data_IF_379209248586
#
_entry.id   IF_379209248586
#
_cell.length_a   1.000
_cell.length_b   1.000
_cell.length_c   1.000
_cell.angle_alpha   90.00
_cell.angle_beta   90.00
_cell.angle_gamma   90.00
#
_symmetry.space_group_name_H-M   'P 1'
#
loop_
_entity.id
_entity.type
_entity.pdbx_description
1 polymer ?
#
# COMPACT_ATOMS: atom_id res chain seq x y z
N UNK A 1 0.58 4.06 22.83
CA UNK A 1 0.59 3.28 21.59
C UNK A 1 -0.14 1.92 21.78
N UNK A 2 -0.51 1.37 20.52
CA UNK A 2 -1.31 0.57 20.54
C UNK A 2 -0.72 -0.74 19.72
N UNK A 3 -0.22 -1.81 20.33
CA UNK A 3 -0.18 -3.42 19.25
C UNK A 3 -1.71 -4.00 18.82
N UNK A 4 -1.33 -4.67 17.80
CA UNK A 4 -2.22 -5.43 17.29
C UNK A 4 -3.30 -6.58 18.13
N UNK A 5 -2.88 -6.59 19.35
CA UNK A 5 -3.18 -7.95 20.24
C UNK A 5 -4.30 -6.63 21.29
N UNK A 6 -3.84 -5.45 21.69
CA UNK A 6 -4.48 -4.32 22.33
C UNK A 6 -5.98 -3.63 21.27
N UNK A 7 -5.43 -3.98 19.75
CA UNK A 7 -6.51 -3.52 18.75
C UNK A 7 -7.75 -4.49 18.28
N UNK A 8 -7.54 -5.81 18.81
CA UNK A 8 -8.69 -7.28 18.87
C UNK A 8 -9.10 -6.96 20.22
N UNK A 9 -8.73 -6.70 20.93
CA UNK A 9 -9.45 -6.55 22.65
C UNK A 9 -10.29 -5.67 22.81
N UNK A 10 -10.37 -4.40 21.68
CA UNK A 10 -11.25 -3.31 21.68
C UNK A 10 -11.92 -3.65 20.93
N UNK A 11 -11.94 -4.14 19.59
CA UNK A 11 -13.01 -5.25 18.88
C UNK A 11 -13.94 -5.45 19.32
N UNK A 12 -13.37 -6.58 20.85
CA UNK A 12 -14.38 -7.52 21.09
C UNK A 12 -14.81 -7.00 22.07
N UNK A 13 -14.68 -5.83 22.67
CA UNK A 13 -15.41 -5.26 23.71
C UNK A 13 -16.35 -4.59 23.43
N UNK A 14 -17.70 -4.56 22.84
CA UNK A 14 -19.08 -3.99 21.98
C UNK A 14 -18.65 -2.71 22.51
N UNK A 15 -18.44 -1.25 22.16
CA UNK A 15 -18.77 -0.01 22.38
C UNK A 15 -18.09 0.39 20.86
N UNK A 16 -19.53 0.16 19.69
CA UNK A 16 -19.42 1.10 18.58
C UNK A 16 -19.11 2.96 19.33
N UNK A 17 -18.12 3.35 18.80
CA UNK A 17 -17.42 4.28 19.08
C UNK A 17 -18.19 5.15 18.15
N UNK A 18 -19.54 6.09 18.83
CA UNK A 18 -20.13 7.26 18.06
C UNK A 18 -19.13 7.72 16.95
N UNK A 19 -20.63 7.40 16.00
CA UNK A 19 -20.01 8.56 14.96
C UNK A 19 -19.70 10.02 15.58
N UNK A 20 -19.03 10.47 15.67
CA UNK A 20 -18.44 12.06 16.06
C UNK A 20 -17.48 12.11 17.35
N UNK A 21 -16.86 10.71 17.63
CA UNK A 21 -15.64 10.47 18.68
C UNK A 21 -14.60 11.66 18.79
N UNK A 22 -13.65 11.59 19.55
CA UNK A 22 -12.39 12.83 18.93
C UNK A 22 -11.32 11.59 18.38
N UNK A 23 -10.46 12.64 17.22
CA UNK A 23 -10.01 11.75 16.62
C UNK A 23 -9.08 11.13 17.28
N UNK A 24 -8.73 9.84 16.47
CA UNK A 24 -7.96 8.70 17.75
C UNK A 24 -6.26 9.46 17.29
N UNK A 25 -6.41 9.50 18.85
CA UNK A 25 -4.65 9.46 19.09
C UNK A 25 -3.41 8.77 18.79
N UNK A 26 -4.02 7.66 18.80
CA UNK A 26 -3.26 6.76 19.22
C UNK A 26 -2.72 5.93 17.71
N UNK A 27 -1.34 6.10 17.24
CA UNK A 27 -0.74 5.19 16.55
C UNK A 27 -0.25 3.34 16.53
N UNK A 28 -1.26 2.60 15.87
CA UNK A 28 -0.97 0.91 15.72
C UNK A 28 0.46 1.04 15.47
N UNK A 29 1.16 0.36 16.43
CA UNK A 29 2.78 -0.82 15.75
C UNK A 29 2.54 -1.94 15.39
N UNK A 30 3.10 -2.42 14.41
CA UNK A 30 3.42 -3.91 14.02
C UNK A 30 4.13 -3.91 13.70
N UNK A 31 4.88 -5.74 13.69
CA UNK A 31 6.17 -5.57 12.88
C UNK A 31 7.17 -5.72 13.93
N UNK A 32 6.51 -5.94 15.58
CA UNK A 32 8.13 -6.01 16.50
C UNK A 32 8.78 -7.31 16.85
N UNK A 33 7.64 -8.12 16.10
CA UNK A 33 7.59 -9.59 15.24
C UNK A 33 7.22 -9.91 13.88
N UNK A 34 7.87 -9.92 13.14
CA UNK A 34 7.87 -9.89 11.46
C UNK A 34 6.74 -10.95 11.10
N UNK A 35 7.20 -12.17 12.01
CA UNK A 35 6.50 -13.73 11.13
C UNK A 35 4.91 -13.33 11.72
N UNK A 36 4.44 -12.46 12.86
CA UNK A 36 2.84 -12.16 13.09
C UNK A 36 2.66 -11.10 12.43
N UNK A 37 2.79 -10.48 11.20
CA UNK A 37 1.98 -9.76 10.70
C UNK A 37 0.90 -9.87 10.31
N UNK A 38 -0.32 -9.26 10.59
CA UNK A 38 -1.46 -9.74 10.51
C UNK A 38 -1.99 -9.66 8.86
N UNK A 39 -2.83 -10.54 8.51
CA UNK A 39 -3.40 -10.36 7.28
C UNK A 39 -3.86 -9.06 6.91
N UNK A 40 -3.60 -8.77 5.57
CA UNK A 40 -3.81 -6.85 5.38
C UNK A 40 -5.56 -6.58 5.33
N UNK A 41 -6.15 -7.55 4.74
CA UNK A 41 -7.71 -7.50 4.64
C UNK A 41 -8.18 -7.31 6.33
N UNK A 42 -7.54 -8.15 7.21
CA UNK A 42 -7.60 -8.59 8.79
C UNK A 42 -7.60 -7.38 9.29
N UNK A 43 -6.61 -6.67 9.38
CA UNK A 43 -6.02 -5.19 9.66
C UNK A 43 -6.98 -4.39 9.55
N UNK A 44 -7.30 -4.08 7.74
CA UNK A 44 -8.52 -2.88 7.32
C UNK A 44 -9.74 -3.30 8.25
N UNK A 45 -10.38 -4.22 8.32
CA UNK A 45 -11.88 -4.62 9.08
C UNK A 45 -11.45 -4.12 10.57
N UNK A 46 -9.95 -4.53 11.07
CA UNK A 46 -10.24 -3.90 12.30
C UNK A 46 -9.90 -2.18 12.36
N UNK A 47 -8.86 -2.07 11.70
CA UNK A 47 -9.24 -0.57 11.23
C UNK A 47 -10.40 0.59 10.81
N UNK A 48 -11.13 -0.25 10.78
CA UNK A 48 -12.81 0.42 9.86
C UNK A 48 -13.47 0.67 11.29
N UNK A 49 -13.38 -0.52 12.27
CA UNK A 49 -14.44 -0.31 13.45
C UNK A 49 -13.60 0.16 14.76
N UNK A 50 -12.34 0.33 14.43
CA UNK A 50 -11.29 0.66 15.67
C UNK A 50 -10.45 1.69 14.99
N UNK A 51 -10.70 3.31 14.75
CA UNK A 51 -10.19 4.03 14.26
C UNK A 51 -8.67 4.42 14.60
N UNK A 52 -7.69 4.44 14.47
CA UNK A 52 -6.06 4.99 14.85
C UNK A 52 -5.65 6.00 14.12
N UNK A 53 -4.60 6.63 14.64
CA UNK A 53 -3.74 8.04 13.93
C UNK A 53 -3.36 7.79 12.62
N UNK A 54 -3.11 6.11 12.81
CA UNK A 54 -1.56 6.02 11.50
C UNK A 54 -1.28 4.25 12.03
N UNK A 55 -0.57 3.79 11.19
CA UNK A 55 -0.52 2.73 11.08
C UNK A 55 1.80 2.69 11.51
N UNK A 56 2.43 2.19 12.49
CA UNK A 56 3.55 2.25 12.02
C UNK A 56 4.71 1.25 12.23
N UNK A 57 5.32 0.98 11.30
CA UNK A 57 6.46 -0.36 11.93
C UNK A 57 7.81 0.56 11.99
N UNK A 58 7.87 -0.46 13.23
CA UNK A 58 9.09 0.32 13.88
C UNK A 58 10.38 0.27 13.64
N UNK A 59 10.51 -1.43 12.83
CA UNK A 59 11.60 -1.26 12.13
C UNK A 59 11.68 -1.07 10.96
N UNK A 60 13.32 -0.72 10.32
CA UNK A 60 13.16 -0.54 9.23
C UNK A 60 12.61 -2.11 8.18
N UNK A 61 12.09 -1.99 6.93
CA UNK A 61 11.49 -3.03 6.19
C UNK A 61 12.84 -3.15 5.55
N UNK A 62 14.02 -4.19 5.96
CA UNK A 62 15.04 -4.66 5.60
C UNK A 62 14.64 -5.49 3.94
N UNK A 63 14.52 -4.95 2.95
CA UNK A 63 14.17 -6.19 1.37
C UNK A 63 15.68 -6.67 1.43
N UNK A 64 16.59 -6.41 1.83
CA UNK A 64 18.14 -6.93 1.19
C UNK A 64 18.18 -8.61 2.29
N UNK A 65 17.72 -8.39 3.68
CA UNK A 65 17.97 -9.38 4.94
C UNK A 65 16.25 -10.34 5.23
N UNK A 66 15.24 -9.44 4.65
CA UNK A 66 14.06 -10.35 5.03
C UNK A 66 13.49 -11.63 4.35
N UNK A 67 12.59 -12.72 4.76
CA UNK A 67 12.62 -13.18 4.39
C UNK A 67 11.11 -12.90 2.82
N UNK A 68 11.60 -13.46 1.86
CA UNK A 68 10.35 -12.83 0.63
C UNK A 68 9.18 -13.14 1.20
N UNK A 69 8.58 -13.89 1.99
CA UNK A 69 6.92 -13.88 2.51
C UNK A 69 6.92 -12.95 3.51
N UNK A 70 8.07 -12.19 3.95
CA UNK A 70 7.51 -11.04 5.00
C UNK A 70 7.19 -9.94 4.01
N UNK A 71 8.12 -9.76 3.09
CA UNK A 71 8.29 -8.38 2.28
C UNK A 71 7.18 -8.61 1.60
N UNK A 72 6.54 -9.29 0.79
CA UNK A 72 5.02 -9.64 0.18
C UNK A 72 4.20 -9.32 0.88
N UNK A 73 4.19 -9.54 2.65
CA UNK A 73 3.27 -9.14 3.37
C UNK A 73 3.14 -7.64 3.80
N UNK A 74 4.49 -6.78 3.73
CA UNK A 74 4.86 -5.18 4.33
C UNK A 74 4.36 -4.76 2.92
N UNK A 75 4.32 -5.34 2.02
CA UNK A 75 3.66 -4.55 0.52
C UNK A 75 2.44 -4.41 1.09
N UNK A 76 1.47 -5.69 1.13
CA UNK A 76 0.08 -5.91 1.10
C UNK A 76 -0.11 -5.13 2.29
N UNK A 77 0.19 -5.08 3.15
CA UNK A 77 -0.16 -4.15 4.52
C UNK A 77 -0.03 -2.36 4.29
N UNK A 78 1.00 -2.20 3.69
CA UNK A 78 1.11 -0.65 3.20
C UNK A 78 -0.06 -0.19 2.20
N UNK A 79 -0.07 -1.23 1.22
CA UNK A 79 -1.09 -0.87 0.31
C UNK A 79 -2.71 -0.86 0.84
N UNK A 80 -2.74 -1.74 1.93
CA UNK A 80 -4.10 -1.71 2.25
C UNK A 80 -4.63 -0.80 3.01
N UNK A 81 -3.41 0.02 3.91
CA UNK A 81 -3.81 0.84 4.05
C UNK A 81 -3.76 2.14 3.63
N UNK A 82 -2.92 2.08 2.70
CA UNK A 82 -3.40 3.64 1.22
C UNK A 82 -4.93 3.07 1.05
N UNK A 83 -5.21 1.89 0.70
CA UNK A 83 -6.92 1.62 0.09
C UNK A 83 -7.73 2.12 0.87
N UNK A 84 -7.60 2.42 2.29
CA UNK A 84 -8.39 2.78 3.12
C UNK A 84 -8.27 4.14 3.84
N UNK A 85 -6.76 5.27 3.31
CA UNK A 85 -6.83 6.33 3.63
C UNK A 85 -5.85 6.20 4.95
N UNK A 86 -5.32 5.23 5.46
CA UNK A 86 -4.64 5.06 6.66
C UNK A 86 -3.27 5.51 6.60
N UNK A 87 -3.11 6.40 7.42
CA UNK A 87 -1.46 6.91 7.66
C UNK A 87 -0.52 5.47 7.53
N UNK A 88 0.39 5.39 6.92
CA UNK A 88 1.45 4.72 7.04
C UNK A 88 3.03 5.33 7.67
N UNK A 89 3.56 4.63 8.59
CA UNK A 89 5.16 5.61 9.00
C UNK A 89 5.87 4.51 9.12
N UNK A 90 6.80 4.12 8.08
CA UNK A 90 7.41 3.19 8.02
C UNK A 90 9.19 3.62 7.07
N UNK A 91 10.48 2.25 7.18
CA UNK A 91 11.28 3.15 6.72
C UNK A 91 11.72 1.71 5.86
N UNK A 92 12.69 2.00 4.69
CA UNK A 92 13.06 1.27 3.57
C UNK A 92 14.94 0.92 3.34
N UNK A 93 15.16 -0.20 3.74
CA UNK A 93 16.49 -0.80 3.75
C UNK A 93 16.47 -1.74 2.10
N UNK A 94 17.44 -1.22 1.40
CA UNK A 94 17.63 -2.10 0.28
C UNK A 94 19.23 -2.34 0.29
N UNK A 95 19.39 -3.41 -0.57
CA UNK A 95 21.10 -3.51 -0.98
C UNK A 95 20.93 -3.16 -2.58
N UNK A 96 21.67 -2.94 -3.08
CA UNK A 96 22.25 -2.27 -4.61
C UNK A 96 21.84 -2.82 -5.34
N UNK A 97 21.40 -4.43 -5.46
CA UNK A 97 20.67 -5.28 -6.56
C UNK A 97 19.42 -5.19 -6.08
N UNK A 98 18.36 -4.37 -5.13
CA UNK A 98 17.04 -4.29 -5.21
C UNK A 98 16.89 -3.04 -5.65
N UNK A 99 17.53 -1.89 -5.77
CA UNK A 99 16.83 -0.77 -6.23
C UNK A 99 16.39 -0.65 -7.75
N UNK A 100 16.60 -1.63 -8.91
CA UNK A 100 15.05 -1.86 -9.69
C UNK A 100 13.44 -2.27 -8.75
N UNK A 101 13.10 -2.46 -7.73
CA UNK A 101 12.28 -2.39 -6.92
C UNK A 101 11.80 -0.98 -6.75
N UNK A 102 12.35 0.18 -6.43
CA UNK A 102 11.81 1.20 -6.38
C UNK A 102 10.66 1.92 -7.18
N UNK A 103 10.88 1.90 -8.52
CA UNK A 103 9.86 2.19 -9.86
C UNK A 103 8.59 0.79 -9.54
N UNK A 104 8.88 0.41 -8.80
CA UNK A 104 7.75 -0.81 -8.78
C UNK A 104 6.90 -0.34 -7.46
N UNK A 105 7.28 -0.10 -6.42
CA UNK A 105 7.18 0.46 -5.18
C UNK A 105 6.24 2.07 -4.64
N UNK A 106 7.19 2.91 -5.52
CA UNK A 106 7.03 4.32 -5.71
C UNK A 106 5.76 4.88 -5.91
N UNK A 107 4.86 3.63 -6.26
CA UNK A 107 3.27 4.34 -6.15
C UNK A 107 2.84 4.34 -5.02
N UNK A 108 3.01 3.64 -3.80
CA UNK A 108 2.42 3.49 -2.55
C UNK A 108 2.96 3.99 -1.59
N UNK A 109 2.49 4.51 -0.74
CA UNK A 109 3.02 5.72 0.50
C UNK A 109 4.39 5.76 0.53
N UNK A 110 4.67 6.82 0.63
CA UNK A 110 6.35 6.91 0.53
C UNK A 110 7.01 6.66 2.30
N UNK A 111 8.11 5.64 2.33
CA UNK A 111 8.18 5.58 3.99
C UNK A 111 9.41 7.25 4.55
N UNK A 112 9.27 6.98 5.23
CA UNK A 112 10.01 8.11 5.78
C UNK A 112 11.54 7.93 5.57
N UNK A 113 12.29 7.08 5.36
CA UNK A 113 13.69 7.43 5.23
C UNK A 113 14.10 5.68 4.39
N UNK A 114 14.93 6.09 3.16
CA UNK A 114 15.78 4.83 2.55
C UNK A 114 17.24 5.00 2.64
N UNK A 115 17.23 3.50 3.35
CA UNK A 115 19.05 3.10 3.55
C UNK A 115 19.22 2.45 1.60
N UNK A 116 20.62 2.65 1.32
CA UNK A 116 20.92 1.47 0.63
C UNK A 116 22.47 0.84 0.50
N UNK A 117 22.64 -0.30 1.02
CA UNK A 117 23.75 -0.88 1.72
C UNK A 117 24.95 -1.28 0.75
N UNK A 118 25.91 -0.95 1.05
CA UNK A 118 26.84 -1.02 0.17
C UNK A 118 27.61 -0.09 -1.10
N UNK A 119 26.70 1.15 -1.15
CA UNK A 119 27.24 2.00 -1.63
C UNK A 119 27.51 3.35 -1.29
N UNK A 120 28.32 4.65 -1.14
CA UNK A 120 28.73 5.75 -0.86
C UNK A 120 27.05 6.86 -1.35
N UNK A 121 25.96 6.46 -1.25
CA UNK A 121 25.02 7.12 -1.62
C UNK A 121 24.50 6.84 -3.41
N UNK A 122 23.86 5.67 -3.43
CA UNK A 122 23.03 5.98 -4.76
C UNK A 122 21.56 5.96 -4.02
N UNK A 123 21.37 8.20 -3.93
CA UNK A 123 20.26 8.35 -4.43
C UNK A 123 19.03 7.58 -4.84
N UNK A 124 18.24 7.42 -3.75
CA UNK A 124 16.98 6.67 -4.56
C UNK A 124 16.25 7.92 -5.10
N UNK A 125 15.97 8.30 -5.98
CA UNK A 125 15.22 9.54 -6.78
C UNK A 125 13.87 10.03 -5.95
N UNK A 126 13.13 10.88 -5.99
CA UNK A 126 11.65 10.87 -5.09
C UNK A 126 11.13 10.13 -5.26
N UNK A 127 10.56 10.21 -4.20
CA UNK A 127 9.22 8.76 -4.23
C UNK A 127 8.12 9.78 -4.99
N UNK A 128 7.42 8.93 -5.83
CA UNK A 128 6.59 9.37 -6.82
C UNK A 128 5.41 9.74 -5.95
N UNK A 129 4.86 8.86 -5.11
CA UNK A 129 3.92 9.01 -4.58
C UNK A 129 3.91 10.49 -3.53
N UNK A 130 5.02 11.24 -2.90
CA UNK A 130 5.07 11.83 -2.24
C UNK A 130 4.53 13.28 -2.37
N UNK A 131 4.33 13.27 -4.12
CA UNK A 131 3.83 14.18 -4.78
C UNK A 131 2.27 14.39 -5.55
N UNK A 132 2.37 12.88 -5.81
CA UNK A 132 0.70 12.60 -6.73
C UNK A 132 0.32 11.20 -5.99
N UNK A 133 -0.90 11.37 -5.76
CA UNK A 133 -2.16 10.14 -5.16
C UNK A 133 -2.56 9.19 -6.44
N UNK A 134 -2.34 8.05 -6.21
CA UNK A 134 -3.38 7.36 -7.24
C UNK A 134 -2.54 6.80 -8.54
N UNK A 135 -1.29 6.88 -8.27
CA UNK A 135 -0.42 6.58 -9.53
C UNK A 135 -0.85 5.03 -9.85
N UNK A 136 -1.21 4.12 -9.19
CA UNK A 136 -1.68 2.43 -9.99
C UNK A 136 -2.66 1.91 -8.42
N UNK A 137 -4.09 1.83 -9.01
CA UNK A 137 -5.01 1.32 -8.48
C UNK A 137 -5.67 0.50 -9.30
N UNK A 138 -6.73 -0.15 -8.72
CA UNK A 138 -7.83 -0.75 -9.16
C UNK A 138 -9.40 -0.98 -8.45
N UNK A 139 -10.41 -1.09 -9.53
CA UNK A 139 -11.55 -1.25 -8.80
C UNK A 139 -11.97 -3.01 -9.34
N UNK A 140 -12.89 -3.42 -8.54
CA UNK A 140 -13.32 -4.71 -8.83
C UNK A 140 -14.75 -4.56 -9.40
N UNK A 141 -14.79 -5.16 -10.86
CA UNK A 141 -16.39 -4.96 -11.23
C UNK A 141 -16.90 -6.42 -10.96
N UNK A 142 -18.24 -6.65 -11.08
CA UNK A 142 -19.21 -8.27 -11.18
C UNK A 142 -17.87 -8.76 -11.73
N UNK A 143 -17.52 -9.18 -13.21
CA UNK A 143 -16.57 -9.78 -13.98
C UNK A 143 -15.31 -9.45 -14.19
N UNK A 144 -15.01 -7.67 -14.05
CA UNK A 144 -13.56 -7.74 -14.67
C UNK A 144 -13.23 -6.77 -13.62
N UNK A 145 -11.64 -6.43 -13.29
CA UNK A 145 -10.90 -5.77 -12.82
C UNK A 145 -10.82 -4.44 -13.87
N UNK A 146 -11.02 -2.81 -13.26
CA UNK A 146 -10.73 -1.98 -13.79
C UNK A 146 -9.40 -1.38 -13.36
N UNK A 147 -7.93 -1.31 -13.95
CA UNK A 147 -6.46 -1.11 -13.17
C UNK A 147 -6.26 0.13 -13.74
N UNK A 148 -5.78 1.52 -13.52
CA UNK A 148 -5.64 2.71 -13.59
C UNK A 148 -4.17 2.54 -13.37
N UNK A 149 -2.91 2.57 -14.33
CA UNK A 149 -1.79 3.04 -14.19
C UNK A 149 -1.29 4.40 -14.64
N UNK A 150 -1.01 5.05 -13.62
CA UNK A 150 -0.36 6.28 -13.91
C UNK A 150 1.33 6.52 -13.68
N UNK A 151 1.78 5.43 -13.72
CA UNK A 151 3.20 5.29 -13.49
C UNK A 151 3.95 5.90 -14.82
N UNK A 152 5.13 6.64 -14.76
CA UNK A 152 5.52 6.92 -15.72
C UNK A 152 5.97 6.29 -17.27
N UNK A 153 6.74 5.03 -16.74
CA UNK A 153 6.63 3.57 -17.62
C UNK A 153 5.50 3.69 -18.05
N UNK A 154 4.01 3.85 -17.69
CA UNK A 154 3.15 2.98 -17.87
C UNK A 154 1.71 3.95 -17.76
N UNK A 155 1.45 4.49 -18.98
CA UNK A 155 0.09 5.32 -18.48
C UNK A 155 -1.08 4.79 -19.30
N UNK A 156 -1.89 3.72 -18.44
CA UNK A 156 -2.85 2.95 -19.57
C UNK A 156 -4.12 2.82 -18.51
N UNK A 157 -4.83 2.50 -19.20
CA UNK A 157 -6.10 1.27 -18.08
C UNK A 157 -5.78 0.17 -18.55
N UNK A 158 -6.15 -0.69 -17.51
CA UNK A 158 -6.08 -2.18 -17.83
C UNK A 158 -7.38 -2.87 -17.97
N UNK A 159 -8.22 -3.57 -18.12
CA UNK A 159 -9.32 -4.21 -17.67
C UNK A 159 -8.48 -5.51 -17.93
N UNK A 160 -8.98 -6.41 -16.69
CA UNK A 160 -8.60 -8.05 -16.34
C UNK A 160 -9.60 -8.76 -16.08
N UNK A 161 -10.29 -8.93 -17.00
CA UNK A 161 -11.66 -10.13 -17.32
C UNK A 161 -11.66 -11.21 -17.63
N UNK A 162 -10.47 -12.09 -18.07
CA UNK A 162 -10.25 -13.02 -17.98
C UNK A 162 -9.98 -13.77 -16.18
N UNK A 163 -11.23 -14.95 -16.57
CA UNK A 163 -11.24 -15.66 -14.87
C UNK A 163 -9.98 -15.99 -14.17
N UNK A 164 -8.90 -16.59 -14.99
CA UNK A 164 -7.51 -16.91 -14.34
C UNK A 164 -6.63 -15.55 -13.94
N UNK A 165 -6.72 -14.60 -14.81
CA UNK A 165 -5.97 -13.37 -14.24
C UNK A 165 -6.69 -12.88 -13.14
N UNK A 166 -8.04 -12.86 -13.12
CA UNK A 166 -8.65 -12.47 -12.24
C UNK A 166 -8.39 -13.36 -10.97
N UNK A 167 -7.98 -14.50 -11.00
CA UNK A 167 -7.84 -15.09 -10.04
C UNK A 167 -6.45 -15.09 -9.34
N UNK A 168 -5.94 -14.97 -10.26
CA UNK A 168 -4.06 -14.59 -9.53
C UNK A 168 -3.93 -13.29 -9.19
N UNK A 169 -4.59 -12.31 -9.40
CA UNK A 169 -4.59 -11.05 -8.93
C UNK A 169 -5.44 -10.95 -7.53
N UNK A 170 -6.37 -11.37 -7.80
CA UNK A 170 -6.64 -11.73 -6.39
C UNK A 170 -6.17 -12.80 -5.10
N UNK A 171 -5.66 -13.24 -5.49
CA UNK A 171 -4.66 -14.33 -4.83
C UNK A 171 -3.58 -13.24 -4.27
N UNK A 172 -3.03 -12.51 -5.15
CA UNK A 172 -2.16 -11.97 -4.87
C UNK A 172 -1.97 -10.72 -4.03
N UNK A 173 -3.64 -9.99 -3.22
CA UNK A 173 -3.49 -8.96 -2.76
C UNK A 173 -3.04 -9.25 -1.19
N UNK A 174 -3.16 -10.26 -0.75
CA UNK A 174 -2.63 -10.29 0.86
C UNK A 174 -0.60 -11.11 1.18
N UNK A 175 -0.54 -10.89 -0.37
CA UNK A 175 1.00 -11.77 -0.60
C UNK A 175 0.58 -13.42 -0.51
N UNK A 176 1.35 -13.71 -1.68
CA UNK A 176 1.12 -15.90 -1.49
C UNK A 176 2.45 -16.65 -2.20
N UNK A 177 2.42 -17.43 -1.97
CA UNK A 177 3.59 -17.82 -2.47
C UNK A 177 3.34 -17.70 -3.92
N UNK A 178 4.49 -17.97 -4.72
CA UNK A 178 4.44 -18.07 -6.31
C UNK A 178 3.70 -19.15 -7.09
N UNK A 179 4.41 -20.79 -5.95
CA UNK A 179 3.58 -22.18 -6.57
C UNK A 179 2.09 -21.74 -7.13
N UNK A 180 1.40 -21.33 -5.75
CA UNK A 180 -0.50 -21.03 -5.50
C UNK A 180 -0.38 -20.43 -6.99
N UNK A 181 -0.06 -19.45 -7.41
CA UNK A 181 -0.76 -18.67 -8.84
C UNK A 181 0.56 -19.31 -10.06
N UNK A 182 0.97 -20.76 -9.89
CA UNK A 182 1.74 -21.03 -10.81
C UNK A 182 1.31 -22.29 -11.25
N UNK A 183 0.10 -23.14 -10.05
CA UNK A 183 -0.08 -24.05 -9.44
C UNK A 183 -0.39 -25.27 -11.54
N UNK A 184 -0.84 -24.19 -12.39
CA UNK A 184 -0.67 -25.25 -13.45
C UNK A 184 -0.20 -23.91 -14.65
N UNK A 185 -0.11 -24.95 -15.71
CA UNK A 185 0.03 -24.08 -17.32
C UNK A 185 -0.84 -22.28 -17.58
N UNK A 186 -1.74 -22.83 -17.21
CA UNK A 186 -2.93 -21.67 -17.33
C UNK A 186 -2.56 -20.44 -16.17
N UNK A 187 -2.86 -20.62 -15.05
CA UNK A 187 -2.07 -20.12 -13.67
C UNK A 187 -0.86 -19.70 -14.55
N UNK A 188 0.62 -20.15 -14.62
CA UNK A 188 1.56 -19.76 -14.77
C UNK A 188 1.63 -18.65 -15.90
N UNK A 189 0.72 -18.92 -17.04
CA UNK A 189 0.85 -17.82 -18.02
C UNK A 189 0.33 -16.39 -17.79
N UNK A 190 -0.75 -16.96 -16.74
CA UNK A 190 -1.92 -15.23 -16.26
C UNK A 190 -0.61 -14.75 -15.24
N UNK A 191 0.01 -15.21 -14.31
CA UNK A 191 0.65 -15.09 -13.43
C UNK A 191 2.32 -14.33 -14.18
N UNK A 192 2.74 -14.73 -15.15
CA UNK A 192 4.09 -14.19 -15.78
C UNK A 192 3.16 -12.53 -16.50
N UNK A 193 1.98 -12.94 -17.43
CA UNK A 193 1.66 -11.97 -18.18
C UNK A 193 1.17 -10.67 -16.92
N UNK A 194 0.60 -10.72 -15.91
CA UNK A 194 0.51 -9.92 -14.71
C UNK A 194 1.51 -9.73 -14.32
N UNK A 195 3.10 -9.84 -14.19
CA UNK A 195 4.30 -9.38 -13.91
C UNK A 195 4.91 -8.85 -14.82
N UNK A 196 4.27 -9.21 -15.98
CA UNK A 196 5.01 -8.23 -17.14
C UNK A 196 4.11 -7.17 -17.60
N UNK A 197 3.01 -7.15 -17.35
CA UNK A 197 2.07 -5.93 -16.90
C UNK A 197 2.44 -4.96 -16.07
N UNK A 198 3.27 -5.02 -15.05
CA UNK A 198 3.95 -4.85 -13.87
C UNK A 198 2.73 -4.63 -12.72
N UNK A 199 1.50 -5.32 -12.22
CA UNK A 199 0.17 -5.31 -11.82
C UNK A 199 0.71 -6.45 -10.73
N UNK A 200 1.24 -7.29 -10.97
CA UNK A 200 2.05 -8.35 -9.69
C UNK A 200 3.50 -8.12 -9.93
N UNK A 201 3.70 -8.25 -8.57
CA UNK A 201 5.43 -8.51 -8.16
C UNK A 201 6.25 -9.42 -7.36
N UNK A 202 7.03 -10.58 -8.17
CA UNK A 202 7.51 -11.52 -7.78
C UNK A 202 9.03 -10.75 -6.99
N UNK A 203 8.82 -11.52 -5.81
CA UNK A 203 9.81 -11.73 -4.47
C UNK A 203 10.12 -13.07 -4.05
N UNK A 204 11.46 -13.51 -4.26
CA UNK A 204 12.00 -14.63 -4.57
C UNK A 204 10.71 -15.73 -4.28
N UNK A 205 10.10 -16.67 -3.58
CA UNK A 205 9.37 -17.55 -4.03
C UNK A 205 7.87 -17.22 -3.89
N UNK A 206 7.73 -15.31 -3.63
CA UNK A 206 6.59 -14.91 -3.15
C UNK A 206 5.92 -14.12 -4.00
N UNK A 207 4.71 -13.65 -4.26
CA UNK A 207 4.44 -12.78 -4.73
C UNK A 207 3.51 -11.74 -4.33
N UNK A 208 3.05 -10.63 -4.85
CA UNK A 208 2.09 -9.83 -4.13
C UNK A 208 1.84 -8.69 -5.27
N UNK A 209 0.30 -8.41 -5.51
CA UNK A 209 -0.73 -7.78 -6.07
C UNK A 209 -0.39 -6.04 -5.94
N UNK A 210 0.16 -5.30 -7.01
CA UNK A 210 0.66 -4.05 -6.53
C UNK A 210 -0.26 -2.78 -6.48
N UNK A 211 -1.30 -2.91 -7.64
CA UNK A 211 -2.44 -1.93 -7.50
C UNK A 211 -3.27 -1.64 -6.41
N UNK A 212 -3.74 -0.05 -5.90
CA UNK A 212 -4.51 0.02 -4.61
C UNK A 212 -5.72 -0.20 -4.90
N UNK A 213 -6.57 -0.69 -3.58
CA UNK A 213 -7.53 -1.17 -4.12
C UNK A 213 -8.71 0.38 -4.16
N UNK A 214 -9.14 0.95 -5.10
CA UNK A 214 -9.74 1.89 -5.09
C UNK A 214 -11.65 1.82 -4.88
N UNK A 215 -11.64 1.44 -2.98
CA UNK A 215 -13.21 1.52 -2.56
C UNK A 215 -14.03 2.36 -2.87
N UNK A 216 -14.00 3.73 -2.62
CA UNK A 216 -14.06 4.82 -2.52
C UNK A 216 -13.36 6.35 -3.43
N UNK A 217 -14.18 6.64 -4.31
CA UNK A 217 -13.39 8.27 -5.35
C UNK A 217 -13.23 8.85 -4.11
N UNK A 218 -12.18 9.48 -4.04
CA UNK A 218 -11.73 10.50 -3.65
C UNK A 218 -12.20 12.07 -3.23
N UNK A 219 -13.75 11.93 -3.64
CA UNK A 219 -13.86 12.91 -4.23
C UNK A 219 -14.91 14.13 -2.72
N UNK A 220 -14.72 13.73 -2.02
CA UNK A 220 -15.04 14.25 -0.48
C UNK A 220 -13.44 14.94 0.19
N UNK A 221 -12.49 13.53 0.26
CA UNK A 221 -11.17 14.25 1.37
C UNK A 221 -10.45 14.87 0.32
N UNK A 222 -9.95 14.45 -0.94
CA UNK A 222 -9.03 15.46 -1.67
C UNK A 222 -9.36 16.77 -1.83
N UNK A 223 -10.28 17.03 -2.47
CA UNK A 223 -10.90 18.31 -1.89
C UNK A 223 -11.22 19.48 -0.94
N UNK A 224 -11.21 18.11 0.40
CA UNK A 224 -11.40 19.76 1.56
C UNK A 224 -10.13 19.10 2.06
N UNK A 225 -8.92 18.62 1.63
CA UNK A 225 -7.34 19.04 2.07
C UNK A 225 -6.51 19.74 1.31
N UNK A 226 -6.90 20.10 0.38
CA UNK A 226 -6.16 20.47 -0.70
C UNK A 226 -6.35 22.03 -1.05
N UNK A 227 -6.86 22.25 -1.03
CA UNK A 227 -7.50 24.12 -1.90
C UNK A 227 -8.46 24.85 -0.50
N UNK A 228 -8.32 24.58 0.74
CA UNK A 228 -8.95 25.58 1.34
C UNK A 228 -7.84 26.99 1.95
N UNK A 229 -6.66 26.01 2.07
CA UNK A 229 -5.04 26.66 2.27
C UNK A 229 -4.79 27.76 1.83
N UNK A 230 -5.10 28.18 0.20
CA UNK A 230 -4.31 28.78 -0.83
C UNK A 230 -5.74 29.88 -1.26
N UNK A 231 -7.01 29.76 -0.72
CA UNK A 231 -8.02 31.40 -0.76
C UNK A 231 -8.14 32.08 0.47
N UNK A 232 -6.86 32.58 0.80
CA UNK A 232 -6.88 33.63 2.29
C UNK A 232 -5.44 34.38 1.57
N UNK A 233 -4.75 34.89 1.01
CA UNK A 233 -4.23 36.01 0.80
C UNK A 233 -5.19 37.00 -0.18
N UNK A 234 -5.56 37.62 0.71
CA UNK A 234 -6.31 39.05 -0.23
C UNK A 234 -4.63 40.33 -0.36
N UNK A 235 -4.34 40.43 -1.39
CA UNK A 235 -3.30 40.95 -1.85
C UNK A 235 -3.96 42.72 -1.13
N UNK A 236 -3.74 42.85 0.34
CA UNK A 236 -3.51 44.70 0.77
C UNK A 236 -2.50 45.35 -0.10
N UNK A 237 -2.14 46.03 -1.53
CA UNK A 237 -1.62 46.94 -1.90
C UNK A 237 -2.43 47.75 -2.44
N UNK A 238 -2.36 49.20 -1.82
CA UNK A 238 -2.18 50.42 -1.72
C UNK A 238 -2.68 51.05 -3.02
N UNK A 239 -3.52 52.22 -3.07
CA UNK A 239 -3.31 53.09 -3.68
C UNK A 239 -3.50 54.96 -2.56
N UNK A 240 -2.11 54.76 -2.62
CA UNK A 240 -2.45 56.65 -2.29
C UNK A 240 -1.75 57.11 -4.60
#
# INVERSE_FOLDING_TARGET
MLDIDELKARDSDEGRVPAGGRPATETLTLGLDRAELPVATELAALLHRVPVAGVRLPEPADFSALPSHVIVRIIALIRECSSIGTRVTWSLTLGAEQLDLVPRLDHLPAPDSITVLETGHPSVGEWRSSSNFGLLYFRKGPKFLSVVDQRPESSREIIVDDPTQMAVFLLGLEGCAWAEVTRNSQFAAAARDLVNKGLVMRVGDHCVTLPVHMRSWPLGAALLGGTLAAAGKKSDGATE
#
